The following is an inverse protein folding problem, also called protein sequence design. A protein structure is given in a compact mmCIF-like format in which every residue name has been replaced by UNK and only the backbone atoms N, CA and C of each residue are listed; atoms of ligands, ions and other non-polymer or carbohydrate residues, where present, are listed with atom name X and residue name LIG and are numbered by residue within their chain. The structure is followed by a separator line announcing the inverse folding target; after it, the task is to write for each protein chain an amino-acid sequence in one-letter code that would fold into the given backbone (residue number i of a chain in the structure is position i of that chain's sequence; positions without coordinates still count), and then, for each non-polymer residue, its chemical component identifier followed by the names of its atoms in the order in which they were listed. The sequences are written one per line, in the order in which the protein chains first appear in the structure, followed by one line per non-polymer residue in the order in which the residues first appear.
data_IF_810019733189
#
_entry.id   IF_810019733189
#
_cell.length_a   1.000
_cell.length_b   1.000
_cell.length_c   1.000
_cell.angle_alpha   90.00
_cell.angle_beta   90.00
_cell.angle_gamma   90.00
#
_symmetry.space_group_name_H-M   'P 1'
#
loop_
_entity.id
_entity.type
_entity.pdbx_description
1 polymer ?
#
# COMPACT_ATOMS: atom_id res chain seq x y z
N UNK A 1 -19.09 -25.02 -12.30
CA UNK A 1 -17.31 -25.60 -12.70
C UNK A 1 -17.19 -25.95 -13.69
N UNK A 2 -16.34 -25.57 -15.15
CA UNK A 2 -15.59 -26.12 -15.86
C UNK A 2 -15.50 -27.49 -15.16
N UNK A 3 -15.13 -28.53 -16.01
CA UNK A 3 -14.55 -29.92 -15.64
C UNK A 3 -12.86 -29.84 -15.56
N UNK A 4 -12.50 -30.71 -15.03
CA UNK A 4 -11.12 -30.18 -14.59
C UNK A 4 -9.90 -30.52 -16.01
N UNK A 5 -10.43 -31.32 -17.07
CA UNK A 5 -10.27 -31.05 -18.11
C UNK A 5 -10.56 -29.92 -18.87
N UNK A 6 -11.05 -29.85 -18.84
CA UNK A 6 -11.51 -27.52 -19.24
C UNK A 6 -10.85 -26.71 -19.08
N UNK A 7 -10.68 -27.03 -17.41
CA UNK A 7 -9.89 -25.75 -16.72
C UNK A 7 -8.41 -26.44 -17.34
N UNK A 8 -7.72 -27.42 -17.49
CA UNK A 8 -6.29 -27.36 -17.74
C UNK A 8 -6.18 -27.12 -18.84
N UNK A 9 -6.91 -27.17 -20.02
CA UNK A 9 -6.99 -26.84 -21.30
C UNK A 9 -7.26 -25.29 -21.24
N UNK A 10 -7.88 -24.76 -20.48
CA UNK A 10 -8.21 -23.23 -20.33
C UNK A 10 -6.94 -22.73 -20.00
N UNK A 11 -6.40 -23.26 -18.63
CA UNK A 11 -5.01 -22.79 -18.39
C UNK A 11 -3.48 -22.75 -18.97
N UNK A 12 -3.50 -24.39 -19.91
CA UNK A 12 -2.43 -24.61 -20.53
C UNK A 12 -2.42 -23.56 -22.19
N UNK A 13 -3.55 -23.46 -22.50
CA UNK A 13 -3.90 -23.01 -23.92
C UNK A 13 -4.39 -21.85 -24.18
N UNK A 14 -5.50 -21.25 -23.36
CA UNK A 14 -6.21 -20.18 -23.90
C UNK A 14 -6.03 -18.98 -22.76
N UNK A 15 -5.42 -19.81 -21.61
CA UNK A 15 -5.02 -18.09 -21.15
C UNK A 15 -3.93 -17.66 -21.77
N UNK A 16 -4.47 -16.44 -21.89
CA UNK A 16 -3.46 -15.08 -22.57
C UNK A 16 -2.54 -14.33 -20.99
N UNK A 17 -1.44 -14.91 -21.22
CA UNK A 17 -0.32 -14.48 -19.69
C UNK A 17 -0.10 -12.12 -19.82
N UNK A 18 -1.54 -12.13 -19.81
CA UNK A 18 -1.14 -10.65 -19.82
C UNK A 18 -0.83 -10.06 -18.61
N UNK A 19 -0.91 -10.68 -17.55
CA UNK A 19 -0.77 -10.32 -16.15
C UNK A 19 -0.07 -11.70 -14.74
N UNK A 20 0.44 -11.49 -13.93
CA UNK A 20 0.43 -12.81 -12.94
C UNK A 20 -1.14 -12.92 -12.14
N UNK A 21 -1.83 -11.73 -11.87
CA UNK A 21 -3.23 -11.06 -11.39
C UNK A 21 -3.76 -12.89 -12.08
N UNK A 22 -4.37 -13.01 -13.00
CA UNK A 22 -5.11 -14.41 -13.33
C UNK A 22 -4.92 -15.45 -12.97
N UNK A 23 -3.63 -15.90 -13.00
CA UNK A 23 -3.48 -17.31 -12.55
C UNK A 23 -3.44 -17.05 -10.67
N UNK A 24 -3.06 -15.98 -9.77
CA UNK A 24 -3.11 -15.97 -8.45
C UNK A 24 -4.62 -15.75 -8.23
N UNK A 25 -5.97 -15.14 -8.61
CA UNK A 25 -7.54 -15.17 -8.80
C UNK A 25 -7.48 -16.83 -8.88
N UNK A 26 -7.63 -17.47 -9.91
CA UNK A 26 -7.45 -18.70 -10.39
C UNK A 26 -7.07 -20.50 -9.14
N UNK A 27 -6.15 -19.84 -9.13
CA UNK A 27 -5.56 -20.63 -7.92
C UNK A 27 -5.79 -20.26 -6.45
N UNK A 28 -6.17 -19.28 -6.23
CA UNK A 28 -6.75 -18.69 -4.68
C UNK A 28 -8.06 -19.14 -4.55
N UNK A 29 -9.17 -19.31 -5.92
CA UNK A 29 -10.61 -20.31 -5.93
C UNK A 29 -10.50 -21.55 -6.21
N UNK A 30 -9.61 -21.58 -6.70
CA UNK A 30 -9.27 -23.73 -6.23
C UNK A 30 -9.07 -24.23 -5.06
N UNK A 31 -7.82 -23.00 -4.62
CA UNK A 31 -7.98 -23.92 -2.51
C UNK A 31 -9.19 -23.71 -1.97
N UNK A 32 -9.83 -22.93 -2.51
CA UNK A 32 -11.58 -22.56 -1.80
C UNK A 32 -12.66 -22.74 -2.13
N UNK A 33 -12.64 -24.12 -3.14
CA UNK A 33 -13.66 -24.95 -3.26
C UNK A 33 -14.15 -23.87 -4.81
N UNK A 34 -14.05 -22.58 -5.39
CA UNK A 34 -14.36 -21.91 -6.25
C UNK A 34 -14.92 -20.69 -5.58
N UNK A 35 -14.92 -20.29 -4.64
CA UNK A 35 -15.62 -19.50 -4.05
C UNK A 35 -14.73 -17.86 -3.26
N UNK A 36 -15.14 -16.88 -3.54
CA UNK A 36 -14.35 -15.98 -2.53
C UNK A 36 -14.52 -14.93 -2.15
N UNK A 37 -14.95 -13.84 -1.70
CA UNK A 37 -14.97 -12.91 -1.36
C UNK A 37 -14.06 -11.65 -2.40
N UNK A 38 -14.76 -10.73 -2.97
CA UNK A 38 -13.70 -9.84 -3.81
C UNK A 38 -12.60 -8.89 -2.44
N UNK A 39 -12.67 -8.78 -1.31
CA UNK A 39 -11.51 -8.34 -0.58
C UNK A 39 -10.57 -9.34 -0.64
N UNK A 40 -10.92 -10.59 0.01
CA UNK A 40 -9.87 -11.90 -0.31
C UNK A 40 -8.84 -11.82 -1.97
N UNK A 41 -9.98 -11.77 -2.93
CA UNK A 41 -9.15 -11.55 -4.20
C UNK A 41 -8.51 -10.46 -4.17
N UNK A 42 -8.69 -9.04 -3.51
CA UNK A 42 -8.28 -7.84 -3.61
C UNK A 42 -6.88 -8.14 -2.88
N UNK A 43 -6.77 -8.73 -2.07
CA UNK A 43 -5.91 -8.86 -0.72
C UNK A 43 -4.61 -9.92 -1.37
N UNK A 44 -5.32 -10.93 -2.24
CA UNK A 44 -4.55 -11.78 -2.70
C UNK A 44 -3.80 -11.08 -4.52
N UNK A 45 -4.39 -10.50 -4.83
CA UNK A 45 -3.94 -9.93 -6.08
C UNK A 45 -2.82 -8.89 -5.54
N UNK A 46 -3.09 -7.81 -4.31
CA UNK A 46 -1.96 -6.83 -3.84
C UNK A 46 -0.93 -7.68 -3.36
N UNK A 47 -0.50 -9.16 -3.21
CA UNK A 47 0.13 -9.50 -2.48
C UNK A 47 1.39 -10.50 -3.82
N UNK A 48 0.58 -9.89 -5.43
CA UNK A 48 1.55 -10.57 -6.24
C UNK A 48 1.81 -9.19 -7.32
N UNK A 49 1.46 -8.00 -6.83
CA UNK A 49 1.82 -6.91 -7.55
C UNK A 49 3.05 -6.42 -7.02
N UNK A 50 4.03 -6.50 -8.00
CA UNK A 50 5.63 -6.10 -7.63
C UNK A 50 5.73 -4.55 -7.02
N UNK A 51 4.70 -3.82 -7.36
CA UNK A 51 4.98 -2.08 -7.35
C UNK A 51 4.37 -2.22 -5.86
N UNK A 52 3.30 -2.87 -5.09
CA UNK A 52 2.84 -2.82 -4.09
C UNK A 52 4.20 -3.82 -3.51
N UNK A 53 4.76 -4.78 -3.68
CA UNK A 53 5.65 -5.49 -2.82
C UNK A 53 6.82 -4.12 -2.68
N UNK A 54 7.62 -3.73 -3.92
CA UNK A 54 8.71 -2.79 -3.83
C UNK A 54 8.08 -1.75 -3.13
N UNK A 55 7.06 -1.24 -3.04
CA UNK A 55 6.79 -0.13 -1.54
C UNK A 55 6.86 -0.99 -0.28
N UNK A 56 6.34 -1.39 0.05
CA UNK A 56 6.37 -2.45 1.62
C UNK A 56 7.55 -2.96 1.63
N UNK A 57 8.61 -3.24 0.83
CA UNK A 57 9.63 -3.80 1.29
C UNK A 57 10.40 -2.32 1.64
N UNK A 58 10.47 -1.24 1.36
CA UNK A 58 10.98 -0.40 1.77
C UNK A 58 10.52 0.47 3.12
N UNK A 59 8.86 0.36 3.14
CA UNK A 59 8.32 0.53 4.73
C UNK A 59 8.80 -0.07 5.76
N UNK A 60 8.89 -1.24 5.46
CA UNK A 60 9.34 -2.51 6.24
C UNK A 60 10.75 -2.82 6.82
N UNK A 61 11.53 -2.36 5.95
CA UNK A 61 12.72 -1.86 6.29
C UNK A 61 13.10 -0.84 6.56
N UNK A 62 12.49 0.64 6.68
CA UNK A 62 12.82 1.53 8.15
C UNK A 62 11.87 1.65 9.04
N UNK A 63 10.78 1.64 9.51
CA UNK A 63 10.37 2.21 10.54
C UNK A 63 10.44 0.82 10.90
N UNK A 64 9.41 -0.47 10.89
CA UNK A 64 8.90 -1.71 11.37
C UNK A 64 10.34 -2.06 12.07
N UNK A 65 11.58 -2.24 10.80
CA UNK A 65 12.66 -3.23 11.15
C UNK A 65 13.52 -2.22 12.40
N UNK A 66 13.23 -1.02 12.19
CA UNK A 66 14.17 -0.38 13.27
C UNK A 66 13.76 -0.10 14.82
N UNK A 67 12.46 -0.55 14.62
CA UNK A 67 11.37 -0.46 15.91
C UNK A 67 11.65 -1.67 16.54
N UNK A 68 11.33 -3.16 15.79
CA UNK A 68 11.78 -3.88 16.20
C UNK A 68 12.66 -4.25 16.45
N UNK A 69 14.15 -4.33 15.72
CA UNK A 69 14.99 -4.55 16.36
C UNK A 69 15.51 -3.57 17.39
N UNK A 70 15.50 -1.93 17.73
CA UNK A 70 15.51 -1.36 18.81
C UNK A 70 14.67 -1.74 20.23
N UNK A 71 13.67 -3.01 20.20
CA UNK A 71 13.14 -3.17 21.42
C UNK A 71 13.00 -4.61 21.48
N UNK A 72 14.67 -5.34 20.74
CA UNK A 72 14.92 -6.65 20.87
C UNK A 72 13.49 -7.86 20.15
N UNK A 73 12.53 -6.80 19.55
CA UNK A 73 11.52 -8.13 19.12
C UNK A 73 11.85 -8.63 18.06
N UNK A 74 12.80 -8.75 17.51
CA UNK A 74 13.30 -9.29 16.43
C UNK A 74 14.80 -10.68 16.45
N UNK A 75 14.43 -11.64 17.54
CA UNK A 75 15.12 -13.09 17.71
C UNK A 75 15.57 -13.92 16.58
N UNK A 76 14.85 -13.54 15.51
CA UNK A 76 15.17 -14.74 14.16
C UNK A 76 16.24 -14.59 13.57
N UNK A 77 16.78 -12.97 13.75
CA UNK A 77 18.06 -13.36 13.19
C UNK A 77 19.47 -13.88 14.18
N UNK A 78 18.75 -14.06 15.48
CA UNK A 78 19.93 -14.41 17.00
C UNK A 78 19.32 -16.54 16.45
N UNK A 79 18.60 -16.73 15.63
CA UNK A 79 18.31 -18.01 16.15
C UNK A 79 19.13 -19.05 15.06
N UNK A 80 19.35 -19.97 16.24
CA UNK A 80 20.08 -20.67 15.50
C UNK A 80 19.77 -21.72 14.60
N UNK A 81 20.43 -22.95 13.91
CA UNK A 81 19.94 -23.39 12.61
C UNK A 81 18.33 -24.42 13.30
N UNK A 82 18.27 -24.41 14.20
CA UNK A 82 17.57 -25.50 14.59
C UNK A 82 16.39 -24.60 15.12
N UNK A 83 16.18 -23.06 15.25
CA UNK A 83 15.15 -22.36 15.54
C UNK A 83 15.18 -21.89 17.40
N UNK A 84 16.36 -21.68 18.02
CA UNK A 84 16.69 -21.50 19.27
C UNK A 84 17.10 -20.20 19.53
N UNK A 85 16.63 -19.83 20.59
CA UNK A 85 17.27 -18.37 20.71
C UNK A 85 17.65 -18.14 22.43
N UNK A 86 18.86 -17.76 22.76
CA UNK A 86 19.07 -17.58 24.25
C UNK A 86 19.04 -16.43 24.38
N UNK A 87 18.05 -16.33 25.70
CA UNK A 87 17.71 -14.75 26.61
C UNK A 87 17.96 -14.80 28.08
N UNK A 88 18.48 -13.59 28.51
CA UNK A 88 19.06 -14.22 30.20
C UNK A 88 19.48 -15.44 30.41
N UNK A 89 20.44 -15.96 29.31
CA UNK A 89 21.10 -16.87 29.84
C UNK A 89 20.22 -18.33 29.69
N UNK A 90 18.92 -17.92 29.29
CA UNK A 90 17.86 -19.37 29.29
C UNK A 90 17.74 -19.72 27.56
N UNK A 91 18.08 -20.92 27.11
CA UNK A 91 17.89 -21.35 25.53
C UNK A 91 16.10 -21.74 25.49
N UNK A 92 15.69 -21.07 24.79
CA UNK A 92 14.33 -21.40 24.28
C UNK A 92 13.82 -21.41 22.49
N UNK A 93 12.67 -22.30 22.09
CA UNK A 93 11.81 -21.91 20.80
C UNK A 93 11.88 -20.48 20.66
N UNK A 94 11.91 -20.48 19.05
CA UNK A 94 11.12 -18.75 18.85
C UNK A 94 10.50 -18.57 18.81
N UNK A 95 9.23 -19.87 19.53
CA UNK A 95 7.58 -19.73 19.38
C UNK A 95 7.61 -20.14 20.54
N UNK A 96 8.63 -19.92 21.64
CA UNK A 96 7.97 -20.07 22.95
C UNK A 96 7.24 -19.20 23.65
N UNK A 97 6.34 -19.35 24.71
CA UNK A 97 5.70 -18.08 24.91
C UNK A 97 6.47 -16.95 25.88
N UNK A 98 7.53 -17.54 26.53
CA UNK A 98 8.90 -16.44 26.89
C UNK A 98 9.16 -15.45 26.34
N UNK A 99 9.34 -16.15 24.78
CA UNK A 99 9.64 -14.84 23.71
C UNK A 99 8.01 -14.21 23.35
N UNK A 100 8.57 -13.05 23.70
CA UNK A 100 7.44 -12.03 23.28
C UNK A 100 6.70 -11.92 22.04
N UNK A 101 7.50 -12.67 20.97
CA UNK A 101 7.21 -12.76 19.92
C UNK A 101 6.09 -14.21 19.29
N UNK A 102 6.13 -14.62 20.10
CA UNK A 102 4.86 -16.07 20.14
C UNK A 102 3.29 -15.05 20.67
N UNK A 103 3.96 -14.30 21.33
CA UNK A 103 2.56 -13.08 21.76
C UNK A 103 2.01 -12.17 20.53
N UNK A 104 2.60 -12.27 19.72
CA UNK A 104 2.28 -11.56 18.41
C UNK A 104 1.44 -11.82 17.53
N UNK A 105 1.29 -13.31 17.96
CA UNK A 105 0.33 -14.28 17.01
C UNK A 105 -1.16 -13.77 17.68
N UNK A 106 -1.23 -13.59 19.23
CA UNK A 106 -2.52 -13.00 19.72
C UNK A 106 -2.71 -11.55 19.42
N UNK A 107 -1.89 -11.05 18.83
CA UNK A 107 -1.71 -9.59 18.83
C UNK A 107 -2.54 -9.58 16.69
N UNK A 108 -2.11 -10.71 15.97
CA UNK A 108 -2.20 -10.80 14.90
C UNK A 108 -3.93 -11.68 14.83
N UNK A 109 -4.16 -12.73 15.65
CA UNK A 109 -5.61 -12.83 15.91
C UNK A 109 -6.55 -11.69 16.59
N UNK A 110 -5.78 -10.97 17.23
CA UNK A 110 -7.28 -9.39 17.75
C UNK A 110 -7.24 -8.83 15.94
N UNK A 111 -6.71 -9.12 15.26
CA UNK A 111 -6.90 -8.58 14.18
C UNK A 111 -8.01 -9.51 13.07
N UNK A 112 -8.28 -10.10 13.56
CA UNK A 112 -9.65 -10.68 13.00
C UNK A 112 -10.97 -9.57 12.95
N UNK A 113 -11.29 -9.72 11.38
CA UNK A 113 -11.94 -8.82 10.91
C UNK A 113 -13.54 -8.69 11.64
N UNK A 114 -13.43 -7.45 12.45
CA UNK A 114 -14.50 -7.63 13.49
C UNK A 114 -14.58 -6.04 13.69
N UNK A 115 -14.45 -5.09 12.91
CA UNK A 115 -14.79 -4.15 12.97
C UNK A 115 -16.49 -3.94 12.14
N UNK A 116 -17.58 -3.76 13.23
CA UNK A 116 -18.19 -3.17 12.16
C UNK A 116 -18.32 -1.49 11.48
N UNK A 117 -17.39 -1.28 11.09
CA UNK A 117 -16.91 -0.43 10.99
C UNK A 117 -17.58 0.63 10.13
N UNK A 118 -18.88 1.58 10.89
CA UNK A 118 -19.39 2.04 9.95
C UNK A 118 -18.68 3.97 9.42
N UNK A 119 -18.83 3.16 7.89
CA UNK A 119 -17.79 4.28 7.01
C UNK A 119 -18.81 5.59 6.83
N UNK A 120 -19.64 6.23 7.43
CA UNK A 120 -20.20 7.24 8.11
C UNK A 120 -19.46 8.10 8.74
N UNK A 121 -18.77 7.64 9.54
CA UNK A 121 -17.54 8.65 10.72
C UNK A 121 -15.95 8.38 9.87
N UNK A 122 -15.46 9.96 9.92
CA UNK A 122 -14.95 11.01 8.78
C UNK A 122 -13.33 10.20 8.98
N UNK A 123 -12.80 10.33 8.15
CA UNK A 123 -11.91 9.68 7.65
C UNK A 123 -10.95 10.89 8.87
N UNK A 124 -9.93 10.83 9.46
CA UNK A 124 -8.74 11.64 10.40
C UNK A 124 -7.89 11.70 9.21
N UNK A 125 -7.49 13.02 8.36
CA UNK A 125 -6.87 12.95 7.35
C UNK A 125 -6.66 14.31 7.06
N UNK A 126 -5.42 15.15 6.24
CA UNK A 126 -4.89 16.15 5.73
C UNK A 126 -6.52 17.35 5.77
N UNK A 127 -6.88 18.12 5.72
CA UNK A 127 -7.77 19.26 5.33
C UNK A 127 -7.39 20.44 5.38
N UNK A 128 -7.80 21.21 3.98
CA UNK A 128 -6.98 22.21 3.60
C UNK A 128 -7.68 23.15 5.00
N UNK A 129 -6.71 24.19 4.95
CA UNK A 129 -6.79 25.26 5.94
C UNK A 129 -8.32 25.84 6.07
N UNK A 130 -8.51 26.43 4.51
CA UNK A 130 -9.63 26.85 4.69
C UNK A 130 -11.20 26.26 4.80
N UNK A 131 -10.97 24.52 4.89
CA UNK A 131 -11.90 23.74 5.23
C UNK A 131 -12.12 23.41 7.18
N UNK A 132 -11.38 24.14 7.36
CA UNK A 132 -11.05 24.16 8.88
C UNK A 132 -12.78 24.63 9.57
N UNK A 133 -12.89 25.71 9.37
CA UNK A 133 -14.04 26.11 9.62
C UNK A 133 -15.47 25.18 9.51
N UNK A 134 -15.80 24.30 8.45
CA UNK A 134 -16.89 23.53 8.20
C UNK A 134 -16.71 22.51 8.77
N UNK A 135 -15.06 21.74 9.33
CA UNK A 135 -15.21 20.40 10.08
C UNK A 135 -14.90 20.70 11.45
N UNK A 136 -14.87 21.51 12.23
CA UNK A 136 -14.38 21.86 13.65
C UNK A 136 -15.50 21.81 14.10
N UNK A 137 -16.78 22.01 13.75
CA UNK A 137 -18.43 21.91 14.25
C UNK A 137 -18.53 20.50 14.63
N UNK A 138 -18.14 19.30 14.23
CA UNK A 138 -18.25 18.32 14.47
C UNK A 138 -17.24 17.85 15.27
N UNK A 139 -17.50 18.02 16.67
CA UNK A 139 -16.50 16.82 17.38
C UNK A 139 -14.68 16.66 17.23
N UNK A 140 -14.26 17.49 16.42
CA UNK A 140 -13.36 17.23 15.81
C UNK A 140 -12.12 18.72 16.30
N UNK A 141 -11.33 18.00 16.49
CA UNK A 141 -10.01 18.36 17.02
C UNK A 141 -8.89 18.30 15.96
N UNK A 142 -8.65 20.11 15.25
CA UNK A 142 -7.92 20.52 14.01
C UNK A 142 -6.46 20.75 15.05
N UNK A 143 -5.33 20.22 14.17
CA UNK A 143 -4.06 20.71 14.81
C UNK A 143 -3.30 20.76 13.63
N UNK A 144 -2.25 22.01 13.57
CA UNK A 144 -1.06 21.88 12.56
C UNK A 144 -0.44 20.92 12.71
N UNK A 145 0.02 20.36 11.49
CA UNK A 145 1.26 19.27 11.38
C UNK A 145 2.48 20.02 11.08
N UNK A 146 3.47 19.47 11.32
CA UNK A 146 4.75 20.23 10.41
C UNK A 146 5.83 19.53 10.26
N UNK A 147 6.96 19.70 9.82
CA UNK A 147 8.11 18.87 9.21
C UNK A 147 7.44 17.28 9.16
N UNK A 148 8.10 15.97 9.54
CA UNK A 148 8.18 14.66 8.82
C UNK A 148 6.81 14.14 9.76
N UNK A 149 5.57 14.81 9.98
CA UNK A 149 4.68 14.06 10.51
C UNK A 149 3.62 15.14 9.33
N UNK A 150 3.89 16.17 8.73
CA UNK A 150 3.04 16.63 7.87
C UNK A 150 3.19 15.97 6.56
N UNK A 151 4.76 15.65 6.29
CA UNK A 151 5.25 14.68 5.24
C UNK A 151 5.00 13.57 4.93
N UNK A 152 4.63 12.42 6.27
CA UNK A 152 3.88 11.31 6.28
C UNK A 152 2.35 11.50 5.84
N UNK A 153 1.54 12.86 6.44
CA UNK A 153 0.05 12.60 6.22
C UNK A 153 -0.29 13.02 4.98
N UNK A 154 0.49 13.72 4.22
CA UNK A 154 0.50 14.53 2.61
C UNK A 154 0.55 13.12 1.95
N UNK A 155 1.59 12.08 2.18
CA UNK A 155 2.17 11.01 1.36
C UNK A 155 0.52 9.96 1.63
N UNK A 156 0.19 9.75 2.63
CA UNK A 156 -1.42 9.23 3.27
C UNK A 156 -2.44 9.66 2.26
N UNK A 157 -2.19 11.46 2.52
CA UNK A 157 -3.55 12.15 1.49
C UNK A 157 -3.36 11.81 -0.10
N UNK A 158 -2.09 11.52 -0.67
CA UNK A 158 -1.97 11.19 -1.81
C UNK A 158 -2.29 9.95 -2.77
N UNK A 159 -1.96 8.90 -1.34
CA UNK A 159 -2.78 7.60 -2.04
C UNK A 159 -3.97 8.19 -2.33
N UNK A 160 -5.15 8.48 -1.34
CA UNK A 160 -6.54 8.58 -1.77
C UNK A 160 -6.51 9.85 -2.69
N UNK A 161 -5.89 10.37 -3.02
CA UNK A 161 -5.78 10.97 -4.09
C UNK A 161 -5.68 10.58 -5.56
N UNK A 162 -4.88 9.86 -5.56
CA UNK A 162 -4.23 8.59 -6.85
C UNK A 162 -5.56 7.73 -6.65
N UNK A 163 -6.14 7.37 -5.94
CA UNK A 163 -6.98 5.99 -5.88
C UNK A 163 -8.87 6.77 -6.11
N UNK A 164 -8.91 7.97 -5.81
CA UNK A 164 -10.04 8.97 -6.40
C UNK A 164 -9.60 9.32 -7.96
N UNK A 165 -8.43 9.45 -8.64
CA UNK A 165 -8.19 9.95 -10.07
C UNK A 165 -8.69 8.52 -10.81
N UNK A 166 -7.96 7.56 -10.46
CA UNK A 166 -8.45 6.26 -11.48
C UNK A 166 -9.23 5.90 -11.10
N UNK A 167 -10.53 6.34 -10.25
CA UNK A 167 -11.96 5.40 -9.84
C UNK A 167 -12.32 6.27 -11.43
N UNK A 168 -13.15 5.48 -11.85
CA UNK A 168 -14.36 5.17 -13.36
C UNK A 168 -15.61 5.54 -13.49
N UNK A 169 -15.85 5.26 -12.23
CA UNK A 169 -17.35 5.43 -11.59
C UNK A 169 -18.00 6.86 -10.78
N UNK A 170 -16.59 7.57 -10.68
CA UNK A 170 -16.64 8.76 -9.91
C UNK A 170 -17.59 9.85 -10.48
N UNK A 171 -17.89 10.76 -10.18
CA UNK A 171 -18.81 11.98 -10.17
C UNK A 171 -18.52 12.56 -10.56
N UNK A 172 -17.05 12.90 -9.91
CA UNK A 172 -16.15 14.09 -10.39
C UNK A 172 -15.77 14.42 -11.18
N UNK A 173 -15.48 15.51 -11.67
CA UNK A 173 -14.92 16.11 -12.90
C UNK A 173 -13.20 15.59 -12.51
N UNK A 174 -12.99 14.85 -13.95
CA UNK A 174 -11.23 14.54 -14.08
C UNK A 174 -10.13 15.88 -13.31
N UNK A 175 -10.30 17.01 -14.22
CA UNK A 175 -9.68 17.87 -13.86
C UNK A 175 -9.42 19.05 -12.33
N UNK A 176 -11.15 18.83 -11.97
CA UNK A 176 -10.66 18.77 -9.89
C UNK A 176 -9.90 17.75 -9.56
N UNK A 177 -10.15 16.44 -9.69
CA UNK A 177 -9.59 15.30 -9.73
C UNK A 177 -7.33 15.79 -9.67
N UNK A 178 -7.39 15.82 -10.68
CA UNK A 178 -6.07 16.20 -11.40
C UNK A 178 -5.31 17.21 -10.30
N UNK A 179 -6.29 18.41 -10.38
CA UNK A 179 -5.84 19.41 -9.58
C UNK A 179 -5.32 19.48 -8.43
N UNK A 180 -6.29 19.04 -7.38
CA UNK A 180 -6.02 18.04 -6.13
C UNK A 180 -4.61 17.46 -5.93
N UNK A 181 -4.72 16.29 -6.74
CA UNK A 181 -3.74 15.43 -6.47
C UNK A 181 -2.04 16.47 -6.83
N UNK A 182 -1.88 17.20 -7.93
CA UNK A 182 -1.01 18.67 -7.96
C UNK A 182 -0.76 18.93 -6.94
N UNK A 183 -1.93 19.44 -5.93
CA UNK A 183 -1.63 20.23 -5.14
C UNK A 183 -1.24 19.77 -3.60
N UNK A 184 -1.26 18.59 -3.83
CA UNK A 184 -0.65 17.26 -2.80
C UNK A 184 1.00 17.13 -2.71
N UNK A 185 1.01 17.23 -4.31
CA UNK A 185 2.15 17.00 -4.96
C UNK A 185 3.38 17.95 -4.09
N UNK A 186 3.02 19.27 -4.68
CA UNK A 186 3.55 20.82 -4.66
C UNK A 186 3.46 20.56 -3.20
N UNK A 187 3.03 20.38 -1.97
CA UNK A 187 2.78 20.27 -0.65
C UNK A 187 4.27 19.81 -0.29
N UNK A 188 4.17 18.11 -0.79
CA UNK A 188 5.10 17.39 -0.33
C UNK A 188 6.66 17.88 -0.98
N UNK A 189 6.82 18.51 -2.85
CA UNK A 189 7.84 18.68 -2.78
C UNK A 189 8.38 20.33 -1.81
N UNK A 190 7.68 21.10 -1.68
CA UNK A 190 7.92 22.50 -0.73
C UNK A 190 8.26 21.94 0.57
N UNK A 191 7.84 20.74 1.15
CA UNK A 191 8.17 20.02 2.70
C UNK A 191 9.77 18.96 2.47
N UNK A 192 10.11 18.82 0.92
CA UNK A 192 11.73 18.79 0.59
C UNK A 192 12.49 19.44 0.54
N UNK A 193 11.98 21.06 1.03
CA UNK A 193 12.82 22.13 0.14
C UNK A 193 12.52 22.97 -1.28
N UNK A 194 11.52 22.30 -2.23
CA UNK A 194 11.53 22.74 -3.68
C UNK A 194 10.33 23.53 -3.91
N UNK A 195 10.56 24.20 -4.61
CA UNK A 195 9.48 25.48 -4.54
C UNK A 195 8.83 25.04 -6.03
N UNK A 196 7.47 25.60 -6.20
CA UNK A 196 6.65 25.53 -7.02
C UNK A 196 7.22 25.37 -8.17
N UNK A 197 8.08 27.05 -8.63
CA UNK A 197 8.61 27.42 -10.06
C UNK A 197 9.98 26.68 -10.10
N UNK A 198 10.97 26.19 -8.84
CA UNK A 198 12.04 25.48 -9.25
C UNK A 198 11.22 24.03 -9.52
N UNK A 199 10.33 23.06 -9.03
CA UNK A 199 9.62 21.95 -9.46
C UNK A 199 9.12 22.31 -11.30
N UNK A 200 8.89 23.32 -11.31
CA UNK A 200 8.22 23.72 -13.07
C UNK A 200 9.52 23.96 -14.02
N UNK A 201 10.49 24.41 -13.26
CA UNK A 201 11.31 24.53 -14.19
C UNK A 201 12.37 23.02 -14.65
N UNK A 202 12.43 22.09 -13.04
CA UNK A 202 13.23 20.78 -13.38
C UNK A 202 12.05 20.30 -14.48
N UNK A 203 10.46 19.86 -14.43
CA UNK A 203 9.76 19.88 -15.02
C UNK A 203 9.95 20.17 -17.04
N UNK A 204 10.34 21.35 -17.17
CA UNK A 204 10.95 22.11 -18.10
C UNK A 204 12.12 21.12 -18.92
N UNK A 205 13.03 21.43 -18.53
CA UNK A 205 14.20 20.61 -18.26
C UNK A 205 14.09 18.79 -18.67
N UNK A 206 13.13 18.41 -17.57
CA UNK A 206 12.96 17.05 -18.13
C UNK A 206 12.03 16.50 -19.52
N UNK A 207 11.86 17.44 -19.79
CA UNK A 207 10.66 17.30 -21.28
C UNK A 207 11.85 17.86 -22.42
N UNK A 208 12.95 18.72 -22.23
CA UNK A 208 13.99 18.56 -23.22
C UNK A 208 14.97 17.56 -23.36
N UNK A 209 15.04 16.78 -22.25
CA UNK A 209 16.21 15.96 -22.22
C UNK A 209 15.65 14.36 -22.37
N UNK A 210 14.21 13.96 -22.55
CA UNK A 210 13.48 12.83 -22.16
C UNK A 210 12.33 12.86 -23.20
N UNK A 211 11.80 14.41 -23.73
CA UNK A 211 10.65 14.32 -24.61
C UNK A 211 9.15 14.47 -23.34
N UNK A 212 8.23 14.71 -24.22
CA UNK A 212 6.98 15.12 -23.40
C UNK A 212 6.03 13.79 -23.66
N UNK A 213 4.65 12.95 -22.47
CA UNK A 213 4.20 12.06 -22.77
C UNK A 213 3.03 12.10 -23.27
N UNK A 214 2.73 13.27 -24.21
CA UNK A 214 1.58 13.93 -25.16
C UNK A 214 1.26 12.77 -26.05
N UNK A 215 2.85 12.45 -26.54
CA UNK A 215 2.21 11.14 -27.45
C UNK A 215 1.94 9.65 -27.65
N UNK A 216 1.55 9.41 -26.05
CA UNK A 216 1.03 7.84 -25.88
C UNK A 216 2.09 7.14 -25.71
N UNK A 217 3.22 6.68 -26.33
CA UNK A 217 3.98 6.17 -26.65
C UNK A 217 4.12 4.67 -25.93
N UNK A 218 3.39 3.68 -26.55
CA UNK A 218 3.90 2.52 -25.27
C UNK A 218 4.96 1.54 -25.98
N UNK A 219 5.60 0.99 -24.73
CA UNK A 219 6.73 -0.17 -25.28
C UNK A 219 6.17 -1.29 -25.21
N UNK A 220 6.03 -2.24 -26.29
CA UNK A 220 5.42 -3.45 -25.42
C UNK A 220 6.27 -4.03 -25.85
N UNK A 221 6.94 -5.41 -24.77
CA UNK A 221 7.81 -6.47 -24.94
C UNK A 221 7.93 -7.87 -25.39
N UNK A 222 6.00 -8.01 -25.96
CA UNK A 222 5.65 -9.10 -26.51
C UNK A 222 5.75 -9.25 -28.07
N UNK A 223 6.33 -8.10 -28.41
CA UNK A 223 6.28 -8.11 -30.05
C UNK A 223 7.91 -8.83 -30.72
N UNK A 224 7.70 -10.13 -30.73
CA UNK A 224 8.78 -10.97 -31.64
C UNK A 224 8.03 -11.99 -32.29
#
# INVERSE_FOLDING_TARGET
MRNISELISFIKSTMSMTDVYQPAVILHLLERGGTSTRAELAKTLSGYDEGVQAYYDKILMRWPKITLTKHNIVPKSQADKHGYVAKDNIMMPVDDERNLQALCYRCNRAKRDQDATDFRQPRSGIIRDQSVAYVAGVAHTARKLEGIELRDKLLEKLVGDHARLIDQDSEEQLDIRITDMIETLLAIAQGEGKTESELLELIKQRREELGRLDTGLYLDDNVA
#
